data_IF_770973554761
#
_entry.id   IF_770973554761
#
_cell.length_a   1.000
_cell.length_b   1.000
_cell.length_c   1.000
_cell.angle_alpha   90.00
_cell.angle_beta   90.00
_cell.angle_gamma   90.00
#
_symmetry.space_group_name_H-M   'P 1'
#
loop_
_entity.id
_entity.type
_entity.pdbx_description
1 polymer ?
#
# COMPACT_ATOMS: atom_id res chain seq x y z
N UNK A 1 0.67 0.01 -1.56
CA UNK A 1 1.55 0.70 -1.08
C UNK A 1 1.48 1.99 -1.89
N UNK A 2 2.00 3.02 -1.71
CA UNK A 2 2.66 4.20 -2.92
C UNK A 2 3.82 4.23 -2.80
N UNK A 3 4.58 4.14 -4.12
CA UNK A 3 5.79 4.52 -3.76
C UNK A 3 6.78 5.64 -4.73
N UNK A 4 7.12 6.77 -3.65
CA UNK A 4 8.03 7.70 -4.09
C UNK A 4 9.57 7.85 -4.68
N UNK A 5 10.35 8.22 -5.34
CA UNK A 5 11.80 8.40 -5.33
C UNK A 5 12.24 7.22 -5.54
N UNK A 6 13.79 7.01 -5.13
CA UNK A 6 13.98 5.85 -5.45
C UNK A 6 13.81 4.41 -4.32
N UNK A 7 13.02 5.05 -3.78
CA UNK A 7 12.24 3.99 -2.63
C UNK A 7 11.55 4.24 -1.51
N UNK A 8 10.97 5.53 -1.28
CA UNK A 8 10.02 5.91 -0.10
C UNK A 8 9.14 5.27 -0.05
N UNK A 9 8.21 4.77 0.90
CA UNK A 9 7.14 3.84 1.25
C UNK A 9 5.99 4.92 1.80
N UNK A 10 4.94 4.56 1.31
CA UNK A 10 3.74 5.33 1.56
C UNK A 10 2.26 4.79 1.21
N UNK A 11 1.67 4.88 2.45
CA UNK A 11 0.42 4.59 3.00
C UNK A 11 -0.20 5.58 3.46
N UNK A 12 -2.17 5.38 2.94
CA UNK A 12 -2.96 6.04 3.88
C UNK A 12 -3.08 5.52 5.09
N UNK A 13 -3.28 6.31 6.18
CA UNK A 13 -3.18 6.32 7.70
C UNK A 13 -3.61 5.11 8.15
N UNK A 14 -4.75 4.71 7.67
CA UNK A 14 -5.47 3.75 8.11
C UNK A 14 -5.29 2.44 7.99
N UNK A 15 -4.18 2.31 6.95
CA UNK A 15 -3.11 1.04 6.85
C UNK A 15 -2.75 0.19 7.78
N UNK A 16 -1.98 1.25 8.80
CA UNK A 16 -1.35 0.85 9.87
C UNK A 16 -2.25 -0.12 11.07
N UNK A 17 -3.51 0.34 10.91
CA UNK A 17 -4.42 0.08 11.72
C UNK A 17 -4.62 -1.26 11.41
N UNK A 18 -5.27 -1.50 10.31
CA UNK A 18 -6.18 -2.40 9.17
C UNK A 18 -4.93 -3.59 9.62
N UNK A 19 -3.42 -3.66 9.21
CA UNK A 19 -2.50 -4.35 9.19
C UNK A 19 -2.05 -5.11 10.63
N UNK A 20 -2.65 -4.27 11.98
CA UNK A 20 -2.48 -4.18 13.38
C UNK A 20 -3.66 -5.17 13.73
N UNK A 21 -4.22 -5.07 12.82
CA UNK A 21 -6.53 -6.10 13.02
C UNK A 21 -6.03 -7.09 12.33
N UNK A 22 -5.29 -7.63 11.84
CA UNK A 22 -5.12 -8.81 10.88
C UNK A 22 -4.19 -9.91 12.12
N UNK A 23 -3.54 -9.49 13.09
CA UNK A 23 -2.65 -9.62 14.05
C UNK A 23 -2.98 -11.75 13.85
N UNK A 24 -4.09 -12.00 14.74
CA UNK A 24 -4.66 -13.57 14.95
C UNK A 24 -4.20 -14.16 13.44
N UNK A 25 -4.46 -13.90 12.42
CA UNK A 25 -4.13 -15.21 11.15
C UNK A 25 -2.99 -14.59 10.73
N UNK A 26 -1.71 -13.79 11.10
CA UNK A 26 -0.62 -13.39 11.06
C UNK A 26 0.22 -14.86 11.83
N UNK A 27 -0.07 -14.57 13.34
CA UNK A 27 0.42 -15.27 13.92
C UNK A 27 0.03 -17.07 13.60
N UNK A 28 -0.87 -17.13 13.34
CA UNK A 28 -0.89 -18.45 12.74
C UNK A 28 -0.03 -18.85 11.68
N UNK A 29 0.00 -18.41 10.71
CA UNK A 29 0.79 -18.01 9.40
C UNK A 29 2.32 -18.36 9.87
N UNK A 30 2.32 -17.71 10.68
CA UNK A 30 4.23 -17.35 11.08
C UNK A 30 4.50 -18.49 11.93
N UNK A 31 3.34 -18.57 13.10
CA UNK A 31 3.91 -19.25 14.33
C UNK A 31 5.04 -18.43 15.22
N UNK A 32 5.00 -16.70 14.65
CA UNK A 32 5.46 -16.14 15.91
C UNK A 32 4.62 -15.94 17.26
N UNK A 33 4.99 -15.60 18.26
CA UNK A 33 4.79 -14.84 19.31
C UNK A 33 4.46 -13.18 19.43
N UNK A 34 3.21 -12.99 19.87
CA UNK A 34 2.92 -12.04 19.95
C UNK A 34 3.78 -10.95 19.84
N UNK A 35 4.69 -11.04 21.26
CA UNK A 35 5.85 -10.08 20.79
C UNK A 35 6.76 -9.83 19.70
N UNK A 36 6.92 -11.21 19.37
CA UNK A 36 7.85 -10.93 17.97
C UNK A 36 7.16 -10.58 17.07
N UNK A 37 5.55 -10.57 16.97
CA UNK A 37 4.84 -9.90 15.26
C UNK A 37 4.92 -8.81 15.66
N UNK A 38 4.48 -8.34 17.23
CA UNK A 38 4.83 -6.64 17.26
C UNK A 38 5.77 -6.20 16.75
N UNK A 39 6.75 -6.83 17.21
CA UNK A 39 8.31 -6.32 16.47
C UNK A 39 8.77 -6.32 15.66
N UNK A 40 8.31 -6.89 14.57
CA UNK A 40 8.41 -6.97 12.98
C UNK A 40 7.35 -5.96 12.38
N UNK A 41 6.14 -5.96 12.96
CA UNK A 41 5.11 -4.45 12.58
C UNK A 41 5.91 -3.18 12.46
N UNK A 42 6.34 -3.10 13.88
CA UNK A 42 7.20 -1.94 14.40
C UNK A 42 8.31 -2.17 13.57
N UNK A 43 9.25 -2.53 12.82
CA UNK A 43 10.26 -2.25 12.29
C UNK A 43 9.44 -1.91 10.59
N UNK A 44 8.43 -3.03 10.19
CA UNK A 44 8.23 -2.55 8.75
C UNK A 44 7.37 -1.15 8.20
N UNK A 45 6.93 -1.00 9.68
CA UNK A 45 5.53 0.11 9.70
C UNK A 45 6.47 1.31 9.46
N UNK A 46 7.52 1.04 10.45
CA UNK A 46 8.61 2.28 10.38
C UNK A 46 9.04 2.74 9.21
N UNK A 47 9.10 2.26 8.44
CA UNK A 47 9.80 2.63 6.87
C UNK A 47 8.43 3.01 5.82
N UNK A 48 7.45 3.05 6.02
CA UNK A 48 6.45 3.70 5.88
C UNK A 48 5.80 5.19 6.19
N UNK A 49 5.71 5.76 5.11
CA UNK A 49 5.25 7.08 5.69
C UNK A 49 3.99 7.08 5.42
N UNK A 50 2.64 7.11 6.50
CA UNK A 50 1.75 7.31 6.51
C UNK A 50 0.84 8.99 6.25
N UNK A 51 0.17 9.13 4.95
CA UNK A 51 -0.45 10.05 4.80
C UNK A 51 -2.03 10.10 5.49
N UNK A 52 -2.88 10.74 6.01
CA UNK A 52 -3.48 11.47 6.30
C UNK A 52 -4.82 11.35 4.91
N UNK A 53 -6.06 10.97 5.03
CA UNK A 53 -7.08 11.25 3.98
C UNK A 53 -7.20 12.44 3.47
N UNK A 54 -7.45 13.70 4.29
CA UNK A 54 -7.65 14.37 4.64
C UNK A 54 -6.55 15.66 3.48
N UNK A 55 -5.06 14.92 3.23
CA UNK A 55 -4.36 15.24 2.07
C UNK A 55 -4.68 14.86 0.93
N UNK A 56 -5.22 14.05 0.14
CA UNK A 56 -5.69 13.82 -1.06
C UNK A 56 -7.22 13.57 -1.25
N UNK A 57 -8.18 14.18 -0.14
CA UNK A 57 -9.66 14.19 -0.32
C UNK A 57 -10.02 14.83 -2.06
N UNK A 58 -9.18 15.61 -2.34
CA UNK A 58 -9.19 16.44 -3.71
C UNK A 58 -9.50 14.68 -5.02
N UNK A 59 -8.25 13.79 -4.66
CA UNK A 59 -7.80 12.61 -5.76
C UNK A 59 -8.96 11.42 -5.36
N UNK A 60 -9.40 11.47 -4.43
CA UNK A 60 -10.54 10.27 -3.39
C UNK A 60 -11.56 10.01 -4.64
N UNK A 61 -12.67 11.04 -5.69
CA UNK A 61 -13.30 11.13 -6.10
C UNK A 61 -12.97 9.83 -7.42
N UNK A 62 -12.10 10.54 -8.13
CA UNK A 62 -11.53 10.25 -9.11
C UNK A 62 -11.03 8.54 -9.17
N UNK A 63 -10.42 8.29 -7.90
CA UNK A 63 -10.08 7.26 -7.21
C UNK A 63 -10.77 5.81 -7.05
N UNK A 64 -11.83 6.44 -7.08
CA UNK A 64 -13.33 5.70 -6.69
C UNK A 64 -14.14 5.41 -7.85
N UNK A 65 -13.85 6.35 -9.09
CA UNK A 65 -14.77 6.27 -9.85
C UNK A 65 -13.93 5.09 -10.61
N UNK A 66 -12.31 5.13 -10.96
CA UNK A 66 -11.27 3.83 -11.35
C UNK A 66 -11.52 2.74 -10.63
N UNK A 67 -11.47 2.10 -9.26
CA UNK A 67 -12.07 1.35 -8.91
C UNK A 67 -13.30 0.92 -8.63
N UNK A 68 -14.21 0.94 -9.45
CA UNK A 68 -15.74 0.92 -9.48
C UNK A 68 -15.55 -0.57 -9.76
N UNK A 69 -14.67 -0.91 -11.01
CA UNK A 69 -14.70 -2.39 -11.49
C UNK A 69 -13.73 -3.45 -10.61
N UNK A 70 -12.90 -2.77 -9.92
CA UNK A 70 -11.96 -3.54 -9.33
C UNK A 70 -12.22 -4.10 -7.81
N UNK A 71 -11.76 -2.78 -7.14
CA UNK A 71 -11.86 -3.45 -5.67
C UNK A 71 -12.27 -2.05 -4.85
N UNK A 72 -13.09 -1.40 -4.99
CA UNK A 72 -13.74 -0.06 -4.17
C UNK A 72 -12.58 0.20 -2.74
N UNK A 73 -12.16 -0.70 -1.67
CA UNK A 73 -11.34 -0.55 -0.98
C UNK A 73 -10.21 -0.33 -1.14
N UNK A 74 -9.74 -0.35 -2.01
CA UNK A 74 -8.62 0.18 -2.87
C UNK A 74 -8.17 1.31 -3.16
N UNK A 75 -9.02 2.00 -3.39
CA UNK A 75 -9.54 3.26 -4.12
C UNK A 75 -8.28 4.67 -2.68
N UNK A 76 -8.78 4.32 -1.42
CA UNK A 76 -7.76 5.12 -1.04
C UNK A 76 -5.99 5.19 -1.28
N UNK A 77 -5.56 4.20 -1.64
CA UNK A 77 -4.26 3.60 -2.00
C UNK A 77 -3.90 4.51 -3.56
N UNK A 78 -5.02 4.22 -3.89
CA UNK A 78 -5.20 4.91 -5.90
C UNK A 78 -5.14 6.37 -5.53
N UNK A 79 -6.13 7.16 -4.76
CA UNK A 79 -5.96 8.46 -4.52
C UNK A 79 -4.83 8.98 -4.01
N UNK A 80 -4.23 8.10 -3.23
CA UNK A 80 -2.89 8.48 -2.70
C UNK A 80 -1.61 8.50 -3.81
N UNK A 81 -2.09 7.44 -4.73
CA UNK A 81 -0.67 7.26 -5.75
C UNK A 81 -0.84 8.67 -6.75
N UNK A 82 -2.20 9.13 -7.05
CA UNK A 82 -2.28 10.03 -8.20
C UNK A 82 -2.04 11.65 -7.35
N UNK A 83 -2.23 11.43 -6.12
CA UNK A 83 -2.04 12.91 -4.87
C UNK A 83 -0.77 13.01 -5.26
N UNK A 84 0.21 11.88 -5.25
CA UNK A 84 1.56 12.08 -5.14
C UNK A 84 2.66 12.01 -6.49
N UNK A 85 1.94 11.75 -7.23
CA UNK A 85 2.03 11.31 -9.21
C UNK A 85 2.70 10.19 -8.83
N UNK A 86 2.93 9.05 -8.76
CA UNK A 86 3.75 7.91 -8.35
C UNK A 86 2.91 6.51 -8.21
N UNK A 87 3.89 5.65 -8.27
CA UNK A 87 4.14 4.61 -8.79
C UNK A 87 3.23 3.85 -7.80
N UNK A 88 1.80 2.78 -7.72
CA UNK A 88 1.25 1.90 -6.77
C UNK A 88 2.04 0.59 -7.17
N UNK A 89 2.48 0.53 -5.53
CA UNK A 89 3.01 -1.09 -5.41
C UNK A 89 1.81 -1.92 -5.10
N UNK A 90 1.70 -2.76 -5.93
CA UNK A 90 0.56 -4.19 -5.44
C UNK A 90 0.87 -5.40 -6.51
N UNK A 91 0.82 -6.53 -6.28
CA UNK A 91 1.17 -7.68 -6.84
C UNK A 91 -0.66 -8.29 -7.03
N UNK A 92 -1.56 -7.07 -6.87
CA UNK A 92 -2.56 -7.71 -7.75
C UNK A 92 -2.92 -6.98 -9.40
N UNK A 93 -3.32 -8.19 -10.05
CA UNK A 93 -3.00 -8.04 -11.56
C UNK A 93 -4.46 -7.09 -11.90
N UNK A 94 -5.10 -7.24 -11.47
CA UNK A 94 -6.98 -6.08 -11.19
C UNK A 94 -6.41 -4.61 -11.59
N UNK A 95 -5.63 -4.60 -10.72
CA UNK A 95 -4.96 -2.72 -10.84
C UNK A 95 -4.64 -2.29 -12.05
N UNK A 96 -3.73 -3.32 -12.70
CA UNK A 96 -3.30 -2.93 -13.83
C UNK A 96 -3.84 -2.90 -15.13
N UNK A 97 -5.62 -3.33 -14.47
CA UNK A 97 -6.15 -2.85 -16.10
C UNK A 97 -7.08 -1.55 -15.95
N UNK A 98 -6.51 -0.61 -15.02
CA UNK A 98 -6.54 0.46 -14.96
C UNK A 98 -5.50 1.10 -16.00
N UNK A 99 -5.75 2.76 -16.61
CA UNK A 99 -4.83 3.29 -17.93
C UNK A 99 -4.41 4.68 -17.33
N UNK A 100 -3.99 4.27 -16.02
CA UNK A 100 -2.72 5.23 -15.04
C UNK A 100 -1.89 4.61 -14.46
N UNK A 101 -0.93 5.33 -14.01
CA UNK A 101 0.66 4.76 -13.32
C UNK A 101 1.38 3.76 -13.17
N UNK A 102 2.78 3.55 -13.46
CA UNK A 102 2.63 1.92 -13.73
C UNK A 102 2.32 1.23 -12.11
N UNK A 103 1.47 0.72 -12.20
CA UNK A 103 1.19 -0.39 -11.14
C UNK A 103 2.89 -1.72 -10.80
N UNK A 104 3.43 -1.37 -10.01
CA UNK A 104 4.80 -1.81 -9.92
C UNK A 104 4.52 -3.43 -8.83
N UNK A 105 5.20 -4.28 -9.74
CA UNK A 105 5.00 -5.82 -8.36
C UNK A 105 6.01 -5.85 -7.57
N UNK A 106 5.90 -6.72 -6.75
CA UNK A 106 7.11 -7.15 -5.65
C UNK A 106 8.42 -7.73 -6.23
N UNK A 107 7.95 -8.54 -6.99
CA UNK A 107 9.18 -8.78 -8.34
C UNK A 107 10.24 -8.04 -9.39
N UNK A 108 8.95 -6.83 -9.58
CA UNK A 108 9.82 -5.67 -10.27
C UNK A 108 10.75 -4.34 -9.34
N UNK A 109 10.23 -4.24 -8.30
CA UNK A 109 10.22 -3.82 -7.17
C UNK A 109 11.67 -4.25 -6.79
N UNK A 110 11.78 -5.57 -6.39
CA UNK A 110 13.07 -6.66 -6.08
C UNK A 110 14.18 -6.42 -7.33
N UNK A 111 13.58 -6.42 -8.77
CA UNK A 111 14.92 -6.34 -9.94
C UNK A 111 15.26 -4.68 -9.91
N UNK A 112 15.02 -4.04 -9.28
CA UNK A 112 15.27 -2.17 -9.08
C UNK A 112 16.00 -2.51 -7.57
N UNK A 113 16.28 -2.96 -6.95
CA UNK A 113 17.02 -3.09 -5.83
C UNK A 113 18.27 -3.95 -6.19
N UNK A 114 17.89 -5.07 -6.93
CA UNK A 114 19.38 -5.76 -7.28
C UNK A 114 20.62 -5.17 -8.08
N UNK A 115 21.87 -4.88 -7.45
CA UNK A 115 22.78 -4.69 -8.81
C UNK A 115 23.58 -5.24 -9.80
#
# INVERSE_FOLDING_TARGET
MVLTGEFDLHAPAHFGTEVRNHRGTLREKTGLTGDQLDTLFDLVLDEITTVPSDAFDDSLPAAMEAMTDVDPDDAPFFALALHLGCALWSDDGDLREQDLDPVVTTTELVERTEP
#
